data_IF_887910592721
#
_entry.id   IF_887910592721
#
_cell.length_a   1.000
_cell.length_b   1.000
_cell.length_c   1.000
_cell.angle_alpha   90.00
_cell.angle_beta   90.00
_cell.angle_gamma   90.00
#
_symmetry.space_group_name_H-M   'P 1'
#
loop_
_entity.id
_entity.type
_entity.pdbx_description
1 polymer ?
#
# COMPACT_ATOMS: atom_id res chain seq x y z
N UNK A 1 -59.63 -15.34 -26.60
CA UNK A 1 -59.34 -14.89 -25.49
C UNK A 1 -59.09 -13.25 -25.54
N UNK A 2 -59.56 -12.63 -25.07
CA UNK A 2 -58.77 -11.14 -26.20
C UNK A 2 -58.27 -10.34 -24.55
N UNK A 3 -57.31 -10.27 -24.95
CA UNK A 3 -56.53 -9.60 -23.37
C UNK A 3 -56.68 -8.35 -23.46
N UNK A 4 -57.19 -7.61 -22.37
CA UNK A 4 -57.65 -6.27 -21.79
C UNK A 4 -56.19 -5.34 -22.03
N UNK A 5 -55.61 -5.01 -23.02
CA UNK A 5 -54.78 -4.00 -23.34
C UNK A 5 -55.32 -3.17 -23.16
N UNK A 6 -55.25 -1.91 -21.85
CA UNK A 6 -56.05 -0.49 -21.41
C UNK A 6 -54.94 0.25 -22.79
N UNK A 7 -55.67 0.83 -23.66
CA UNK A 7 -55.17 1.74 -24.43
C UNK A 7 -55.29 2.99 -23.30
N UNK A 8 -53.70 3.74 -23.61
CA UNK A 8 -53.69 5.67 -23.25
C UNK A 8 -54.14 5.75 -21.47
N UNK A 9 -53.67 4.43 -20.88
CA UNK A 9 -53.04 5.64 -19.30
C UNK A 9 -51.81 6.66 -19.53
N UNK A 10 -51.92 7.72 -19.21
CA UNK A 10 -50.89 8.41 -19.26
C UNK A 10 -49.50 8.24 -18.16
N UNK A 11 -48.85 7.97 -18.87
CA UNK A 11 -47.44 7.56 -17.64
C UNK A 11 -47.29 8.02 -16.55
N UNK A 12 -47.56 7.27 -15.38
CA UNK A 12 -48.10 7.99 -14.04
C UNK A 12 -45.93 8.08 -13.47
N UNK A 13 -46.13 9.58 -13.36
CA UNK A 13 -44.56 9.92 -13.24
C UNK A 13 -44.27 8.73 -11.47
N UNK A 14 -43.50 7.79 -11.97
CA UNK A 14 -43.49 6.84 -10.76
C UNK A 14 -42.44 7.73 -10.16
N UNK A 15 -42.11 8.34 -8.77
CA UNK A 15 -41.02 8.97 -7.88
C UNK A 15 -40.11 7.43 -7.78
N UNK A 16 -38.61 7.70 -8.54
CA UNK A 16 -37.62 7.54 -8.38
C UNK A 16 -37.07 7.30 -6.39
N UNK A 17 -37.78 6.88 -5.91
CA UNK A 17 -37.07 6.77 -4.38
C UNK A 17 -35.95 5.93 -3.91
N UNK A 18 -34.58 7.00 -3.75
CA UNK A 18 -33.29 6.45 -3.69
C UNK A 18 -33.33 5.69 -2.52
N UNK A 19 -33.07 4.04 -2.30
CA UNK A 19 -32.89 3.73 -1.06
C UNK A 19 -31.47 4.38 -0.37
N UNK A 20 -31.60 4.76 0.95
CA UNK A 20 -30.69 4.76 1.92
C UNK A 20 -29.58 6.25 1.30
N UNK A 21 -30.25 7.18 1.16
CA UNK A 21 -30.02 8.65 0.52
C UNK A 21 -28.81 9.19 1.29
N UNK A 22 -28.83 9.45 2.67
CA UNK A 22 -28.28 9.77 3.61
C UNK A 22 -26.96 8.95 3.77
N UNK A 23 -27.06 7.90 3.66
CA UNK A 23 -25.96 6.83 3.98
C UNK A 23 -25.25 7.19 2.48
N UNK A 24 -25.63 7.15 1.12
CA UNK A 24 -24.80 6.98 0.11
C UNK A 24 -24.81 8.62 -0.37
N UNK A 25 -24.95 9.57 0.26
CA UNK A 25 -24.42 11.18 0.38
C UNK A 25 -23.32 11.05 1.38
N UNK A 26 -23.35 10.51 2.44
CA UNK A 26 -22.00 10.47 3.42
C UNK A 26 -21.20 9.23 2.91
N UNK A 27 -21.25 8.48 2.31
CA UNK A 27 -20.09 7.80 1.19
C UNK A 27 -19.31 8.39 0.28
N UNK A 28 -20.21 9.63 -0.09
CA UNK A 28 -19.87 10.56 -1.36
C UNK A 28 -18.61 11.28 -0.28
N UNK A 29 -19.01 11.99 0.80
CA UNK A 29 -18.52 13.43 1.05
C UNK A 29 -17.40 12.44 1.67
N UNK A 30 -17.03 10.90 2.13
CA UNK A 30 -16.21 10.39 2.74
C UNK A 30 -14.86 10.30 1.51
N UNK A 31 -15.55 9.77 0.33
CA UNK A 31 -14.61 9.46 -0.58
C UNK A 31 -13.96 11.09 -1.19
N UNK A 32 -14.75 11.87 -0.78
CA UNK A 32 -14.56 13.41 -1.43
C UNK A 32 -12.75 13.81 -0.16
N UNK A 33 -13.38 13.85 1.14
CA UNK A 33 -12.58 14.00 2.17
C UNK A 33 -11.20 13.14 2.04
N UNK A 34 -11.02 12.10 1.80
CA UNK A 34 -10.22 10.50 1.77
C UNK A 34 -9.62 10.19 0.35
N UNK A 35 -9.13 11.59 0.01
CA UNK A 35 -8.43 11.12 -1.77
C UNK A 35 -7.60 10.31 -1.79
N UNK A 36 -6.66 9.33 -0.63
CA UNK A 36 -6.30 8.51 -0.84
C UNK A 36 -7.00 6.65 -0.61
N UNK A 37 -8.33 7.02 -0.87
CA UNK A 37 -8.98 5.95 -0.65
C UNK A 37 -10.24 6.16 -1.53
N UNK A 38 -11.10 4.93 -2.07
CA UNK A 38 -12.18 4.79 -2.68
C UNK A 38 -13.10 4.53 -1.34
N UNK A 39 -14.85 5.48 -1.66
CA UNK A 39 -15.40 4.57 -0.26
C UNK A 39 -16.42 4.93 -0.77
N UNK A 40 -17.46 3.48 -0.87
CA UNK A 40 -18.76 3.66 -1.37
C UNK A 40 -19.42 2.74 -0.15
N UNK A 41 -21.02 2.75 -0.54
CA UNK A 41 -21.77 2.26 0.32
C UNK A 41 -22.98 1.48 -0.12
N UNK A 42 -22.92 -0.23 0.10
CA UNK A 42 -23.46 -1.18 0.01
C UNK A 42 -25.06 -1.23 0.03
N UNK A 43 -25.80 -1.71 -0.54
CA UNK A 43 -26.75 -1.39 -0.37
C UNK A 43 -27.54 -3.04 0.32
N UNK A 44 -26.75 -3.87 -0.58
CA UNK A 44 -27.00 -5.61 -0.01
C UNK A 44 -26.55 -5.66 1.56
N UNK A 45 -24.94 -5.33 1.71
CA UNK A 45 -24.92 -5.22 3.70
C UNK A 45 -25.03 -4.06 4.43
N UNK A 46 -25.78 -2.88 4.08
CA UNK A 46 -26.43 -1.82 4.15
C UNK A 46 -24.72 -1.29 5.25
N UNK A 47 -24.12 -1.28 5.00
CA UNK A 47 -22.38 -0.75 5.30
C UNK A 47 -21.34 0.09 3.98
N UNK A 48 -21.00 0.52 4.86
CA UNK A 48 -19.94 1.37 4.21
C UNK A 48 -18.37 0.43 3.55
N UNK A 49 -17.93 1.01 2.96
CA UNK A 49 -16.28 0.07 2.35
C UNK A 49 -15.70 0.95 1.61
N UNK A 50 -14.67 0.91 2.23
CA UNK A 50 -13.27 1.94 1.83
C UNK A 50 -12.07 0.95 1.32
N UNK A 51 -11.75 1.56 0.21
CA UNK A 51 -10.59 0.46 -0.68
C UNK A 51 -9.33 1.45 -0.81
N UNK A 52 -8.04 1.22 -0.68
CA UNK A 52 -7.22 1.65 -0.33
C UNK A 52 -7.14 2.11 -1.88
N UNK A 53 -6.10 3.47 -2.22
CA UNK A 53 -5.73 3.91 -3.40
C UNK A 53 -4.29 3.49 -4.06
N UNK A 54 -3.74 3.28 -2.79
CA UNK A 54 -1.84 3.49 -2.92
C UNK A 54 -1.55 2.22 -3.30
N UNK A 55 -0.14 1.82 -3.76
CA UNK A 55 0.34 1.45 -4.20
C UNK A 55 1.11 0.29 -3.07
N UNK A 56 0.93 -1.19 -3.25
CA UNK A 56 1.17 -1.88 -1.76
C UNK A 56 1.29 -3.50 -2.77
N UNK A 57 2.16 -4.19 -1.84
CA UNK A 57 1.69 -5.73 -2.04
C UNK A 57 0.61 -6.29 -1.68
N UNK A 58 -0.19 -5.70 -0.82
CA UNK A 58 -1.49 -6.00 -0.32
C UNK A 58 -2.85 -4.68 -0.76
N UNK A 59 -3.78 -5.55 -0.98
CA UNK A 59 -4.88 -4.36 -1.12
C UNK A 59 -5.64 -4.37 0.10
N UNK A 60 -5.60 -3.33 0.53
CA UNK A 60 -6.42 -2.83 1.49
C UNK A 60 -7.79 -2.64 1.39
N UNK A 61 -8.65 -3.48 2.09
CA UNK A 61 -10.39 -3.00 2.25
C UNK A 61 -10.76 -3.21 3.75
N UNK A 62 -11.63 -2.12 3.65
CA UNK A 62 -12.05 -2.05 5.45
C UNK A 62 -13.77 -1.71 4.79
N UNK A 63 -14.20 -2.55 5.53
CA UNK A 63 -16.12 -2.58 6.05
C UNK A 63 -16.35 -2.28 7.34
N UNK A 64 -17.33 -0.84 7.60
CA UNK A 64 -17.76 -0.35 8.60
C UNK A 64 -19.56 -0.39 8.34
N UNK A 65 -20.53 -1.06 9.27
CA UNK A 65 -21.91 -0.40 9.30
C UNK A 65 -21.90 1.29 9.62
N UNK A 66 -21.37 2.01 9.76
CA UNK A 66 -21.28 3.28 10.22
C UNK A 66 -20.02 4.42 9.75
N UNK A 67 -20.48 5.33 9.33
CA UNK A 67 -19.32 6.06 8.58
C UNK A 67 -18.25 6.10 9.63
N UNK A 68 -18.57 7.17 10.84
CA UNK A 68 -17.24 7.18 12.02
C UNK A 68 -16.59 6.26 12.21
N UNK A 69 -16.86 4.86 12.11
CA UNK A 69 -16.62 3.16 12.46
C UNK A 69 -15.77 3.16 10.99
N UNK A 70 -16.03 3.23 9.90
CA UNK A 70 -15.19 3.55 8.56
C UNK A 70 -13.63 4.04 8.76
N UNK A 71 -14.34 5.39 9.32
CA UNK A 71 -12.74 6.29 8.97
C UNK A 71 -11.65 6.21 10.04
N UNK A 72 -12.60 5.32 11.05
CA UNK A 72 -11.60 4.80 12.26
C UNK A 72 -10.70 3.80 11.98
N UNK A 73 -11.38 3.10 11.29
CA UNK A 73 -10.81 1.75 10.41
C UNK A 73 -9.64 1.98 9.48
N UNK A 74 -10.40 3.26 8.44
CA UNK A 74 -9.17 3.82 7.11
C UNK A 74 -7.70 4.58 8.14
N UNK A 75 -8.07 5.23 9.16
CA UNK A 75 -6.86 5.71 10.00
C UNK A 75 -5.73 4.72 10.40
N UNK A 76 -6.47 3.52 11.15
CA UNK A 76 -5.90 2.34 11.52
C UNK A 76 -5.06 1.68 10.76
N UNK A 77 -5.59 1.38 9.65
CA UNK A 77 -5.15 1.04 8.15
C UNK A 77 -3.71 1.75 7.76
N UNK A 78 -4.04 3.24 7.83
CA UNK A 78 -2.79 4.13 7.19
C UNK A 78 -1.85 4.35 8.14
N UNK A 79 -2.04 3.98 9.27
CA UNK A 79 -0.60 4.10 10.60
C UNK A 79 -0.49 2.87 10.65
N UNK A 80 -0.97 1.81 10.23
CA UNK A 80 -0.59 0.48 10.20
C UNK A 80 0.79 0.17 9.10
N UNK A 81 -0.08 1.42 7.77
CA UNK A 81 0.99 0.87 6.56
C UNK A 81 2.04 1.77 6.92
N UNK A 82 2.21 3.33 7.46
CA UNK A 82 2.97 3.54 8.05
C UNK A 82 4.61 3.14 8.77
N UNK A 83 3.55 2.12 9.42
CA UNK A 83 4.59 1.40 10.58
C UNK A 83 5.27 0.14 9.58
N UNK A 84 5.05 -0.17 8.16
CA UNK A 84 5.18 -1.17 7.82
C UNK A 84 6.12 -0.91 6.55
N UNK A 85 6.12 0.19 5.96
CA UNK A 85 7.41 1.28 5.05
C UNK A 85 8.57 1.38 5.84
N UNK A 86 8.61 1.88 7.24
CA UNK A 86 9.91 1.88 7.58
C UNK A 86 10.62 0.70 7.54
N UNK A 87 11.88 0.93 7.16
CA UNK A 87 12.52 -0.32 6.63
C UNK A 87 13.07 -1.07 8.14
N UNK A 88 13.62 -2.56 8.40
CA UNK A 88 14.08 -3.23 9.22
C UNK A 88 15.03 -2.87 9.17
N UNK A 89 15.86 -1.77 9.49
CA UNK A 89 17.53 -1.14 8.83
C UNK A 89 18.22 -0.70 10.00
N UNK A 90 17.72 -1.84 11.18
CA UNK A 90 18.54 -0.91 12.48
C UNK A 90 19.19 -2.36 12.23
N UNK A 91 18.73 -3.33 11.91
CA UNK A 91 20.03 -4.64 12.16
C UNK A 91 21.64 -3.79 12.04
N UNK A 92 22.35 -3.83 13.16
CA UNK A 92 23.99 -3.49 12.89
C UNK A 92 23.96 -4.34 11.30
N UNK A 93 24.51 -4.06 10.09
CA UNK A 93 25.48 -4.87 9.37
C UNK A 93 26.75 -5.25 10.05
N UNK A 94 26.89 -6.82 10.23
CA UNK A 94 27.80 -6.87 11.05
C UNK A 94 28.73 -7.47 10.26
N UNK A 95 29.31 -6.24 9.79
CA UNK A 95 30.83 -6.23 9.17
C UNK A 95 32.05 -6.69 9.81
N UNK A 96 32.04 -7.74 10.61
CA UNK A 96 33.23 -8.45 11.46
C UNK A 96 33.82 -9.22 10.77
N UNK A 97 33.05 -10.08 9.75
CA UNK A 97 33.54 -11.07 8.67
C UNK A 97 34.26 -10.43 7.30
N UNK A 98 35.00 -9.80 7.37
CA UNK A 98 36.56 -9.70 5.93
C UNK A 98 37.44 -9.57 6.80
N UNK A 99 38.30 -10.55 6.32
CA UNK A 99 39.58 -11.09 7.37
C UNK A 99 40.49 -9.94 6.90
N UNK A 100 41.39 -8.96 7.46
CA UNK A 100 42.30 -8.44 7.12
C UNK A 100 43.01 -9.07 6.21
N UNK A 101 43.26 -8.53 4.85
CA UNK A 101 44.14 -8.92 4.07
C UNK A 101 45.33 -8.13 4.93
N UNK A 102 46.39 -9.35 5.56
CA UNK A 102 47.41 -8.88 6.39
C UNK A 102 48.29 -8.54 5.00
N UNK A 103 49.21 -7.29 5.32
CA UNK A 103 50.08 -7.23 4.12
C UNK A 103 50.92 -8.42 4.34
N UNK A 104 51.71 -8.89 3.79
CA UNK A 104 52.83 -10.05 3.76
C UNK A 104 54.25 -8.97 3.65
N UNK A 105 54.37 -8.41 4.74
CA UNK A 105 55.61 -7.47 4.81
C UNK A 105 56.39 -8.72 4.49
N UNK A 106 57.05 -9.16 2.99
CA UNK A 106 58.61 -9.81 2.35
C UNK A 106 59.46 -8.37 2.47
N UNK A 107 60.61 -8.91 4.05
CA UNK A 107 61.09 -8.26 4.50
C UNK A 107 62.45 -7.82 3.28
N UNK A 108 63.11 -6.43 3.27
CA UNK A 108 63.96 -6.18 1.97
C UNK A 108 65.58 -7.38 1.85
N UNK A 109 65.31 -7.63 1.40
CA UNK A 109 66.47 -8.71 0.89
C UNK A 109 67.51 -7.90 0.54
N UNK A 110 68.49 -7.12 0.72
CA UNK A 110 69.47 -6.29 0.29
C UNK A 110 70.13 -6.71 -0.83
N UNK A 111 70.04 -6.05 -1.91
CA UNK A 111 71.08 -5.83 -2.99
C UNK A 111 72.37 -5.97 -2.48
N UNK A 112 73.22 -7.55 -2.66
CA UNK A 112 74.79 -7.16 -2.63
C UNK A 112 75.10 -7.55 -4.00
N UNK A 113 75.34 -6.34 -4.59
CA UNK A 113 76.63 -5.89 -5.54
C UNK A 113 77.68 -7.14 -5.54
N UNK A 114 77.61 -8.03 -5.87
CA UNK A 114 79.52 -9.04 -6.35
C UNK A 114 80.03 -8.17 -7.40
N UNK A 115 81.33 -8.00 -7.03
CA UNK A 115 81.98 -7.60 -8.10
C UNK A 115 82.67 -8.68 -9.32
N UNK A 116 82.99 -8.16 -10.49
CA UNK A 116 83.47 -9.82 -11.20
C UNK A 116 84.81 -9.75 -11.26
N UNK A 117 84.79 -10.95 -12.25
CA UNK A 117 86.43 -11.75 -12.87
C UNK A 117 86.16 -13.01 -13.27
N UNK A 118 86.32 -12.60 -15.01
CA UNK A 118 87.14 -12.80 -15.61
C UNK A 118 87.73 -14.11 -15.48
N UNK A 119 87.77 -14.54 -17.00
CA UNK A 119 88.66 -15.61 -17.54
C UNK A 119 88.83 -17.03 -17.15
N UNK A 120 88.26 -17.83 -18.29
CA UNK A 120 89.17 -18.72 -18.87
C UNK A 120 89.18 -18.70 -20.54
#
# INVERSE_FOLDING_TARGET
MTGRHRDGQPYASVYQRVWDGPARAEAERLDQVWSDWTVLYSLGKRAFYAVASWDGPQLVVVEDATSEGLEERMQDAEMTRLVQVAPPSLAPRDNRERPPTGPRERGPARRRHSPGGRTA
#
